data_IF_389010791842
#
_entry.id   IF_389010791842
#
_cell.length_a   1.000
_cell.length_b   1.000
_cell.length_c   1.000
_cell.angle_alpha   90.00
_cell.angle_beta   90.00
_cell.angle_gamma   90.00
#
_symmetry.space_group_name_H-M   'P 1'
#
loop_
_entity.id
_entity.type
_entity.pdbx_description
1 polymer ?
#
# COMPACT_ATOMS: atom_id res chain seq x y z
N UNK A 1 22.91 -10.94 -3.23
CA UNK A 1 22.53 -10.71 -4.03
C UNK A 1 22.97 -9.27 -5.16
N UNK A 2 23.39 -8.93 -5.65
CA UNK A 2 24.15 -7.40 -5.96
C UNK A 2 22.95 -6.87 -7.19
N UNK A 3 23.78 -5.64 -7.74
CA UNK A 3 23.03 -5.19 -8.81
C UNK A 3 22.82 -6.03 -10.36
N UNK A 4 22.06 -6.51 -11.14
CA UNK A 4 22.19 -6.97 -12.38
C UNK A 4 23.37 -6.59 -13.13
N UNK A 5 23.79 -7.82 -14.11
CA UNK A 5 25.21 -7.60 -14.55
C UNK A 5 25.46 -6.49 -15.41
N UNK A 6 24.57 -5.92 -15.96
CA UNK A 6 24.68 -4.61 -16.88
C UNK A 6 24.79 -3.43 -16.14
N UNK A 7 24.16 -3.33 -14.82
CA UNK A 7 25.02 -2.54 -14.15
C UNK A 7 25.94 -3.28 -12.84
N UNK A 8 26.98 -3.81 -13.04
CA UNK A 8 28.00 -4.16 -12.67
C UNK A 8 28.08 -5.31 -11.63
N UNK A 9 26.83 -6.24 -11.86
CA UNK A 9 26.78 -7.51 -10.99
C UNK A 9 27.91 -8.49 -11.94
N UNK A 10 27.80 -9.48 -10.91
CA UNK A 10 28.31 -10.67 -11.37
C UNK A 10 27.44 -12.15 -11.55
N UNK A 11 26.13 -11.53 -11.52
CA UNK A 11 25.24 -12.54 -11.81
C UNK A 11 24.25 -12.06 -12.60
N UNK A 12 23.76 -13.29 -14.00
CA UNK A 12 22.44 -13.00 -14.79
C UNK A 12 21.07 -12.76 -13.70
N UNK A 13 19.94 -11.77 -14.42
CA UNK A 13 19.35 -11.49 -13.02
C UNK A 13 17.85 -11.22 -15.02
N UNK A 14 16.52 -10.84 -14.50
CA UNK A 14 15.38 -10.85 -15.69
C UNK A 14 15.74 -9.45 -16.03
N UNK A 15 16.83 -8.22 -15.42
CA UNK A 15 17.44 -7.44 -15.90
C UNK A 15 18.15 -7.68 -16.84
N UNK A 16 18.92 -8.38 -16.58
CA UNK A 16 19.93 -8.61 -18.12
C UNK A 16 19.22 -9.30 -19.20
N UNK A 17 18.36 -10.30 -18.85
CA UNK A 17 17.24 -10.83 -19.77
C UNK A 17 16.71 -9.64 -20.91
N UNK A 18 16.13 -8.56 -20.14
CA UNK A 18 15.81 -7.68 -20.62
C UNK A 18 16.46 -6.45 -21.52
N UNK A 19 17.88 -6.01 -20.79
CA UNK A 19 18.73 -5.14 -20.99
C UNK A 19 19.26 -6.14 -22.71
N UNK A 20 19.57 -7.66 -22.72
CA UNK A 20 19.71 -8.29 -23.96
C UNK A 20 18.71 -8.05 -25.25
N UNK A 21 17.79 -8.66 -24.86
CA UNK A 21 16.74 -8.25 -26.18
C UNK A 21 16.44 -7.33 -26.25
N UNK A 22 16.52 -6.22 -25.38
CA UNK A 22 16.15 -4.38 -26.28
C UNK A 22 17.56 -4.04 -26.48
N UNK A 23 18.55 -5.02 -26.82
CA UNK A 23 20.02 -3.98 -27.80
C UNK A 23 20.49 -3.48 -26.43
N UNK A 24 20.83 -3.46 -25.29
CA UNK A 24 21.46 -2.80 -24.29
C UNK A 24 20.94 -1.35 -23.72
N UNK A 25 19.49 -1.15 -23.56
CA UNK A 25 18.74 0.30 -23.82
C UNK A 25 19.34 0.52 -21.94
N UNK A 26 19.62 -0.25 -21.17
CA UNK A 26 18.81 -0.24 -19.98
C UNK A 26 20.05 -0.10 -19.50
N UNK A 27 21.25 -0.93 -19.88
CA UNK A 27 22.91 -0.69 -19.33
C UNK A 27 23.84 -1.56 -20.27
N UNK A 28 24.71 -1.63 -19.49
CA UNK A 28 26.05 -2.70 -20.67
C UNK A 28 25.72 -3.72 -21.17
N UNK A 29 25.48 -3.60 -22.55
CA UNK A 29 24.99 -5.35 -23.10
C UNK A 29 25.72 -6.55 -23.27
N UNK A 30 27.26 -6.00 -23.20
CA UNK A 30 28.07 -6.99 -23.39
C UNK A 30 28.48 -7.84 -21.97
N UNK A 31 28.02 -7.02 -20.92
CA UNK A 31 27.92 -7.67 -19.30
C UNK A 31 27.06 -8.49 -19.24
N UNK A 32 25.61 -8.33 -19.80
CA UNK A 32 24.53 -8.66 -19.36
C UNK A 32 24.35 -9.88 -20.31
N UNK A 33 25.23 -10.13 -21.96
CA UNK A 33 25.26 -11.32 -22.83
C UNK A 33 26.39 -12.37 -21.83
N UNK A 34 27.16 -11.72 -21.65
CA UNK A 34 28.21 -12.45 -20.81
C UNK A 34 27.85 -13.43 -19.25
N UNK A 35 26.85 -12.86 -18.53
CA UNK A 35 26.15 -13.42 -17.23
C UNK A 35 24.95 -14.46 -18.09
N UNK A 36 24.55 -13.85 -19.10
CA UNK A 36 23.33 -14.97 -19.77
C UNK A 36 24.21 -16.38 -20.24
N UNK A 37 25.09 -16.03 -20.81
CA UNK A 37 25.78 -17.62 -21.49
C UNK A 37 25.91 -18.29 -20.68
N UNK A 38 26.64 -18.07 -19.27
CA UNK A 38 27.15 -18.65 -18.32
C UNK A 38 26.00 -19.66 -17.97
N UNK A 39 24.45 -18.76 -17.92
CA UNK A 39 23.49 -19.89 -17.12
C UNK A 39 23.22 -20.42 -18.82
N UNK A 40 22.73 -19.96 -19.89
CA UNK A 40 22.35 -20.81 -21.29
C UNK A 40 23.28 -21.76 -21.58
N UNK A 41 24.60 -21.89 -21.09
CA UNK A 41 25.18 -22.97 -21.44
C UNK A 41 24.83 -24.04 -20.59
N UNK A 42 24.43 -23.95 -19.13
CA UNK A 42 24.16 -24.75 -18.34
C UNK A 42 22.69 -25.73 -18.48
N UNK A 43 22.13 -24.30 -19.26
CA UNK A 43 20.84 -25.02 -19.60
C UNK A 43 20.11 -25.45 -21.17
N UNK A 44 21.52 -25.54 -21.92
CA UNK A 44 21.70 -26.22 -23.49
C UNK A 44 20.85 -25.12 -23.78
N UNK A 45 20.42 -24.15 -23.68
CA UNK A 45 19.49 -22.90 -24.64
C UNK A 45 20.71 -21.94 -25.35
N UNK A 46 20.24 -21.30 -26.32
CA UNK A 46 20.93 -19.93 -26.71
C UNK A 46 20.95 -18.88 -25.92
N UNK A 47 21.45 -18.03 -25.83
CA UNK A 47 21.53 -17.02 -24.83
C UNK A 47 20.07 -16.16 -25.08
N UNK A 48 19.99 -15.94 -26.41
CA UNK A 48 18.23 -15.15 -26.83
C UNK A 48 17.24 -16.38 -26.03
N UNK A 49 17.08 -17.17 -26.31
CA UNK A 49 15.98 -18.41 -26.03
C UNK A 49 15.62 -18.59 -24.53
N UNK A 50 17.22 -18.36 -23.73
CA UNK A 50 17.26 -18.21 -22.22
C UNK A 50 16.53 -16.67 -21.59
N UNK A 51 17.20 -15.41 -22.31
CA UNK A 51 16.77 -14.46 -21.79
C UNK A 51 15.12 -14.20 -22.72
N UNK A 52 14.48 -15.13 -23.59
CA UNK A 52 12.45 -14.86 -23.69
C UNK A 52 12.05 -15.64 -22.64
N UNK A 53 12.97 -16.98 -22.39
CA UNK A 53 12.34 -18.11 -21.45
C UNK A 53 12.20 -17.42 -19.84
N UNK A 54 13.72 -16.20 -19.44
CA UNK A 54 13.08 -15.71 -18.15
C UNK A 54 12.22 -14.66 -17.80
N UNK A 55 12.04 -13.80 -19.23
CA UNK A 55 10.89 -12.86 -19.47
C UNK A 55 9.53 -13.23 -19.41
N UNK A 56 9.14 -14.46 -19.84
CA UNK A 56 8.19 -15.09 -20.07
C UNK A 56 7.63 -15.99 -18.91
N UNK A 57 8.60 -16.21 -18.06
CA UNK A 57 8.36 -16.54 -16.63
C UNK A 57 8.57 -15.59 -15.39
N UNK A 58 9.36 -14.64 -15.75
CA UNK A 58 8.98 -13.43 -14.77
C UNK A 58 7.56 -12.75 -14.96
N UNK A 59 7.47 -12.65 -16.56
CA UNK A 59 5.93 -11.63 -16.76
C UNK A 59 4.83 -12.82 -16.27
N UNK A 60 4.96 -14.10 -16.44
CA UNK A 60 3.92 -15.16 -16.17
C UNK A 60 3.83 -15.43 -14.07
N UNK A 61 4.57 -14.87 -14.01
CA UNK A 61 4.49 -14.74 -12.83
C UNK A 61 3.66 -13.55 -11.82
N UNK A 62 4.00 -12.56 -12.40
CA UNK A 62 3.23 -11.28 -11.87
C UNK A 62 2.26 -10.83 -12.50
N UNK A 63 2.04 -11.69 -13.48
CA UNK A 63 0.74 -12.09 -14.20
C UNK A 63 -0.74 -13.13 -13.44
N UNK A 64 0.16 -13.86 -12.95
CA UNK A 64 -0.18 -14.45 -11.79
C UNK A 64 -0.96 -14.07 -10.45
N UNK A 65 0.49 -13.03 -10.03
CA UNK A 65 0.05 -12.91 -8.73
C UNK A 65 -0.73 -11.62 -8.56
N UNK A 66 -1.11 -10.65 -10.27
CA UNK A 66 -2.14 -9.93 -10.47
C UNK A 66 -3.41 -10.15 -10.21
N UNK A 67 -3.70 -11.67 -10.75
CA UNK A 67 -4.89 -11.96 -10.67
C UNK A 67 -5.19 -12.33 -9.29
N UNK A 68 -4.55 -13.30 -8.94
CA UNK A 68 -4.64 -13.97 -7.23
C UNK A 68 -5.25 -12.59 -6.26
N UNK A 69 -4.57 -11.37 -6.86
CA UNK A 69 -5.22 -9.87 -6.23
C UNK A 69 -6.45 -9.54 -6.38
N UNK A 70 -6.84 -9.60 -7.77
CA UNK A 70 -8.73 -9.34 -8.19
C UNK A 70 -9.10 -10.41 -7.77
N UNK A 71 -9.01 -12.00 -7.39
CA UNK A 71 -9.70 -12.59 -6.91
C UNK A 71 -9.97 -12.87 -5.46
N UNK A 72 -8.68 -12.11 -4.80
CA UNK A 72 -8.64 -11.42 -3.54
C UNK A 72 -10.24 -10.42 -3.17
N UNK A 73 -9.94 -9.76 -3.76
CA UNK A 73 -10.87 -8.71 -3.92
C UNK A 73 -12.41 -8.55 -4.23
N UNK A 74 -11.98 -10.30 -4.97
CA UNK A 74 -14.07 -10.47 -5.65
C UNK A 74 -14.29 -11.06 -4.44
N UNK A 75 -13.29 -11.58 -3.45
CA UNK A 75 -13.72 -12.51 -2.40
C UNK A 75 -13.95 -11.77 -1.16
N UNK A 76 -13.64 -10.92 -0.77
CA UNK A 76 -13.57 -10.21 0.27
C UNK A 76 -15.12 -9.58 0.31
N UNK A 77 -15.72 -9.74 1.49
CA UNK A 77 -17.20 -9.68 1.68
C UNK A 77 -17.65 -8.24 1.26
N UNK A 78 -18.46 -7.82 0.19
CA UNK A 78 -18.79 -6.87 0.10
C UNK A 78 -19.68 -6.34 0.82
N UNK A 79 -19.40 -4.97 1.58
CA UNK A 79 -20.40 -4.12 2.54
C UNK A 79 -21.71 -3.79 1.77
N UNK A 80 -21.86 -3.48 0.90
CA UNK A 80 -22.65 -3.07 -0.25
C UNK A 80 -23.39 -4.37 -1.14
N UNK A 81 -24.47 -4.31 -0.43
CA UNK A 81 -25.63 -5.29 -1.35
C UNK A 81 -25.83 -4.78 -3.09
N UNK A 82 -25.43 -3.33 -3.48
CA UNK A 82 -25.12 -3.37 -5.29
C UNK A 82 -24.03 -4.00 -5.60
N UNK A 83 -23.00 -4.52 -4.91
CA UNK A 83 -21.31 -5.49 -5.41
C UNK A 83 -22.18 -6.51 -5.53
N UNK A 84 -22.59 -7.21 -4.42
CA UNK A 84 -23.03 -8.23 -4.94
C UNK A 84 -24.11 -8.99 -6.41
N UNK A 85 -24.76 -7.99 -6.22
CA UNK A 85 -25.36 -7.86 -7.26
C UNK A 85 -24.99 -7.51 -8.87
N UNK A 86 -24.47 -7.14 -8.86
CA UNK A 86 -23.53 -6.71 -10.09
C UNK A 86 -22.18 -7.35 -10.15
N UNK A 87 -21.83 -8.64 -10.23
CA UNK A 87 -20.46 -9.60 -10.11
C UNK A 87 -19.97 -9.25 -11.25
N UNK A 88 -18.94 -7.70 -11.32
CA UNK A 88 -18.32 -7.44 -12.11
C UNK A 88 -17.07 -8.12 -12.16
N UNK A 89 -16.56 -8.79 -12.78
CA UNK A 89 -15.51 -9.32 -12.46
C UNK A 89 -14.18 -8.32 -12.74
N UNK A 90 -12.93 -7.94 -11.93
CA UNK A 90 -12.17 -6.65 -12.13
C UNK A 90 -11.29 -7.23 -12.86
N UNK A 91 -11.00 -6.31 -13.52
CA UNK A 91 -9.99 -6.09 -14.47
C UNK A 91 -8.76 -4.77 -14.61
N UNK A 92 -7.98 -5.01 -15.18
CA UNK A 92 -7.15 -4.02 -15.27
C UNK A 92 -7.05 -3.26 -16.53
N UNK A 93 -7.78 -2.06 -16.30
CA UNK A 93 -7.71 -1.03 -17.72
C UNK A 93 -6.35 -0.44 -17.83
N UNK A 94 -5.76 -0.47 -17.33
CA UNK A 94 -4.18 0.23 -16.87
C UNK A 94 -3.80 -0.08 -16.09
N UNK A 95 -2.19 -0.66 -16.36
CA UNK A 95 -0.95 -0.94 -15.51
C UNK A 95 -0.07 0.34 -15.32
N UNK A 96 0.10 1.01 -13.78
CA UNK A 96 1.23 2.20 -13.41
C UNK A 96 2.66 1.43 -13.37
N UNK A 97 3.48 1.58 -13.78
CA UNK A 97 4.97 1.51 -13.23
C UNK A 97 5.45 2.47 -12.37
N UNK A 98 5.88 1.78 -11.09
CA UNK A 98 6.39 2.79 -10.63
C UNK A 98 8.20 1.85 -9.91
N UNK A 99 9.03 2.52 -9.94
CA UNK A 99 10.27 1.85 -9.57
C UNK A 99 11.14 1.95 -10.63
N UNK A 100 12.71 1.76 -10.61
CA UNK A 100 13.44 2.15 -11.89
C UNK A 100 13.14 0.89 -13.20
N UNK A 101 13.18 -0.25 -12.74
CA UNK A 101 12.47 -1.71 -13.84
C UNK A 101 11.09 -1.37 -14.46
N UNK A 102 10.61 -0.53 -13.72
CA UNK A 102 9.04 -0.26 -14.47
C UNK A 102 8.98 -0.27 -16.32
N UNK A 103 10.30 0.44 -16.88
CA UNK A 103 9.97 0.95 -18.00
C UNK A 103 10.23 -0.48 -18.53
N UNK A 104 11.33 -1.53 -18.13
CA UNK A 104 11.60 -2.99 -18.47
C UNK A 104 10.99 -4.06 -19.26
N UNK A 105 9.81 -3.81 -17.22
CA UNK A 105 8.58 -5.05 -17.55
C UNK A 105 6.98 -4.33 -17.47
N UNK A 106 6.95 -3.15 -17.27
CA UNK A 106 5.27 -3.08 -17.63
C UNK A 106 4.84 -2.82 -18.70
N UNK A 107 5.49 -2.16 -20.23
CA UNK A 107 5.08 -2.31 -21.36
C UNK A 107 4.40 -3.47 -22.01
N UNK A 108 5.62 -4.72 -21.47
CA UNK A 108 5.00 -6.00 -22.27
C UNK A 108 4.08 -7.10 -20.61
N UNK A 109 3.95 -6.34 -19.61
CA UNK A 109 3.16 -6.80 -18.55
C UNK A 109 1.66 -6.31 -19.13
N UNK A 110 1.66 -5.07 -19.13
CA UNK A 110 0.16 -4.45 -19.69
C UNK A 110 -0.19 -5.33 -21.25
N UNK A 111 0.89 -5.76 -21.97
CA UNK A 111 -0.07 -6.47 -23.13
C UNK A 111 -0.35 -8.14 -22.82
N UNK A 112 -0.15 -8.27 -21.81
CA UNK A 112 -0.52 -10.02 -21.38
C UNK A 112 -1.96 -9.66 -20.77
N UNK A 113 -2.12 -8.83 -20.10
CA UNK A 113 -3.25 -8.18 -18.94
C UNK A 113 -4.66 -7.53 -20.17
N UNK A 114 -4.09 -7.47 -21.44
CA UNK A 114 -4.92 -6.81 -22.20
C UNK A 114 -5.27 -5.37 -22.09
N UNK A 115 -4.49 -4.80 -21.32
CA UNK A 115 -4.10 -3.31 -20.58
C UNK A 115 -3.53 -2.34 -21.52
N UNK A 116 -3.40 -0.73 -21.04
CA UNK A 116 -2.66 0.08 -21.50
C UNK A 116 -1.65 0.61 -20.17
N UNK A 117 -0.38 0.49 -20.78
CA UNK A 117 0.56 0.70 -19.97
C UNK A 117 0.68 2.43 -19.44
N UNK A 118 1.77 2.67 -18.82
CA UNK A 118 1.76 3.70 -18.19
C UNK A 118 2.67 3.65 -16.86
N UNK A 119 4.08 4.33 -17.57
CA UNK A 119 5.59 4.83 -17.00
C UNK A 119 5.85 6.17 -17.04
N UNK A 120 5.17 6.53 -16.08
CA UNK A 120 5.91 8.34 -16.10
C UNK A 120 7.53 8.40 -15.64
N UNK A 121 8.09 9.61 -15.97
CA UNK A 121 9.61 9.95 -16.07
C UNK A 121 9.74 9.51 -14.88
N UNK A 122 9.51 9.69 -13.71
CA UNK A 122 9.59 9.84 -12.40
C UNK A 122 9.15 8.72 -11.61
N UNK A 123 8.84 7.87 -12.11
CA UNK A 123 8.66 6.40 -11.60
C UNK A 123 9.89 5.57 -10.79
N UNK A 124 11.08 5.63 -10.98
CA UNK A 124 12.34 5.72 -10.32
C UNK A 124 12.21 6.07 -8.74
N UNK A 125 11.52 7.23 -8.47
CA UNK A 125 11.40 8.28 -7.71
C UNK A 125 10.11 8.11 -7.08
N UNK A 126 9.24 7.82 -7.62
CA UNK A 126 7.67 7.88 -7.48
C UNK A 126 7.28 7.43 -5.67
N UNK A 127 7.69 6.94 -5.04
CA UNK A 127 7.75 6.84 -3.68
C UNK A 127 8.09 7.62 -2.93
N UNK A 128 9.26 8.50 -3.26
CA UNK A 128 10.02 9.70 -2.36
C UNK A 128 9.24 10.62 -2.61
N UNK A 129 8.63 10.66 -3.92
CA UNK A 129 7.22 12.06 -4.29
C UNK A 129 6.13 11.58 -3.47
N UNK A 130 5.70 10.27 -3.69
CA UNK A 130 4.51 9.88 -2.32
C UNK A 130 4.64 10.24 -1.54
N UNK A 131 5.90 9.63 -0.72
CA UNK A 131 6.32 10.15 0.67
C UNK A 131 6.68 11.83 1.01
N UNK A 132 7.08 12.51 0.15
CA UNK A 132 7.01 14.04 0.71
C UNK A 132 5.82 14.88 0.16
N UNK A 133 4.67 13.89 -0.30
CA UNK A 133 3.47 14.98 -0.63
C UNK A 133 2.42 14.07 0.46
N UNK A 134 2.70 12.98 0.85
CA UNK A 134 1.52 12.45 1.48
C UNK A 134 1.54 13.40 2.88
N UNK A 135 0.19 13.57 3.65
CA UNK A 135 -0.33 14.03 4.46
C UNK A 135 0.62 13.61 5.71
N UNK A 136 0.94 14.53 6.30
CA UNK A 136 1.34 13.69 7.87
C UNK A 136 -0.02 12.94 8.21
N UNK A 137 -0.08 12.17 8.88
CA UNK A 137 -1.37 11.16 9.60
C UNK A 137 -0.81 10.77 10.98
N UNK A 138 -2.08 10.94 11.81
CA UNK A 138 -1.58 10.76 13.35
C UNK A 138 -2.98 9.61 13.45
N UNK A 139 -2.77 8.52 14.05
CA UNK A 139 -3.83 7.88 14.45
C UNK A 139 -4.00 7.08 15.88
N UNK A 140 -4.81 7.36 16.86
CA UNK A 140 -5.25 7.36 18.11
C UNK A 140 -6.23 5.87 18.46
N UNK A 141 -5.84 5.33 19.12
CA UNK A 141 -7.03 4.11 19.44
C UNK A 141 -6.91 4.73 20.78
N UNK A 142 -8.47 5.17 21.29
CA UNK A 142 -9.33 5.32 22.68
C UNK A 142 -9.99 3.88 23.49
N UNK A 143 -9.30 3.87 24.77
CA UNK A 143 -10.27 2.64 24.78
C UNK A 143 -10.71 3.30 26.65
N UNK A 144 -12.02 2.88 26.64
CA UNK A 144 -12.53 3.27 27.57
C UNK A 144 -13.86 2.53 28.32
N UNK A 145 -13.68 2.40 29.93
CA UNK A 145 -14.78 1.40 30.54
C UNK A 145 -15.00 2.61 31.67
N UNK A 146 -16.58 2.55 31.46
CA UNK A 146 -17.53 3.24 32.57
C UNK A 146 -17.86 2.32 33.51
N UNK A 147 -17.62 1.19 33.74
CA UNK A 147 -17.27 0.62 35.40
C UNK A 147 -16.12 1.13 36.20
N UNK A 148 -14.48 1.31 35.42
CA UNK A 148 -13.98 1.06 36.39
C UNK A 148 -13.29 2.68 36.28
N UNK A 149 -14.58 4.01 35.15
CA UNK A 149 -14.41 5.07 34.90
C UNK A 149 -13.37 5.98 34.46
N UNK A 150 -12.66 4.90 33.50
CA UNK A 150 -10.92 5.74 33.25
C UNK A 150 -11.01 5.05 31.42
N UNK A 151 -10.35 5.87 31.36
CA UNK A 151 -9.82 5.81 29.68
C UNK A 151 -8.36 5.76 29.42
N UNK A 152 -8.06 4.79 28.72
CA UNK A 152 -6.56 5.13 28.25
C UNK A 152 -6.45 5.26 26.53
N UNK A 153 -5.30 5.96 26.55
CA UNK A 153 -5.10 6.06 24.69
C UNK A 153 -3.79 5.32 24.48
N UNK A 154 -3.54 4.16 22.95
CA UNK A 154 -2.40 3.93 22.72
C UNK A 154 -0.95 4.66 22.37
N UNK A 155 -1.24 5.91 22.95
CA UNK A 155 0.03 7.36 22.75
C UNK A 155 0.10 7.43 23.64
N UNK A 156 1.46 8.12 24.65
CA UNK A 156 1.81 9.50 25.02
C UNK A 156 1.46 8.51 26.83
N UNK A 157 1.34 7.70 26.55
CA UNK A 157 0.82 6.56 28.01
C UNK A 157 -0.22 7.50 28.69
N UNK A 158 -1.51 8.35 28.41
CA UNK A 158 -2.42 8.90 28.63
C UNK A 158 -3.76 8.19 29.17
N UNK A 159 -3.89 8.44 30.00
CA UNK A 159 -5.03 7.49 30.76
C UNK A 159 -5.75 9.07 31.38
N UNK A 160 -7.18 9.11 32.10
CA UNK A 160 -8.10 9.70 32.42
C UNK A 160 -9.42 9.23 32.76
N UNK A 161 -9.85 9.98 33.52
CA UNK A 161 -11.15 9.86 34.24
C UNK A 161 -12.46 9.71 32.72
N UNK A 162 -13.32 8.77 33.29
CA UNK A 162 -14.72 9.13 32.16
C UNK A 162 -16.01 9.01 33.10
N UNK A 163 -17.26 9.74 32.53
CA UNK A 163 -18.50 9.23 33.34
C UNK A 163 -18.68 7.77 32.82
N UNK A 164 -19.09 7.51 34.21
CA UNK A 164 -19.88 6.23 34.02
C UNK A 164 -21.18 5.99 33.28
N UNK A 165 -21.94 7.09 33.02
CA UNK A 165 -22.80 7.27 31.65
C UNK A 165 -22.53 7.42 30.78
N UNK A 166 -21.27 7.68 30.14
CA UNK A 166 -20.71 8.54 28.79
C UNK A 166 -21.27 7.83 27.88
N UNK A 167 -21.67 7.81 26.92
CA UNK A 167 -22.15 7.09 25.47
C UNK A 167 -21.05 7.61 24.25
N UNK A 168 -21.05 6.67 23.03
CA UNK A 168 -20.01 7.04 21.93
C UNK A 168 -19.66 7.93 21.60
N UNK A 169 -20.46 8.84 21.47
CA UNK A 169 -20.39 10.25 21.51
C UNK A 169 -19.65 11.14 22.11
N UNK A 170 -19.76 10.96 22.96
CA UNK A 170 -19.06 11.25 24.96
C UNK A 170 -17.41 10.81 24.24
N UNK A 171 -16.93 9.73 24.48
CA UNK A 171 -15.72 8.78 24.15
C UNK A 171 -14.88 9.20 22.34
N UNK A 172 -15.85 9.65 21.42
CA UNK A 172 -15.76 10.36 20.42
C UNK A 172 -15.76 11.54 20.33
N UNK A 173 -16.06 12.88 21.12
CA UNK A 173 -15.62 13.99 21.00
C UNK A 173 -14.16 13.86 22.04
N UNK A 174 -13.82 13.16 22.82
CA UNK A 174 -12.90 13.41 23.73
C UNK A 174 -11.56 12.43 22.70
N UNK A 175 -12.25 11.54 22.03
CA UNK A 175 -10.95 11.00 21.01
C UNK A 175 -10.38 11.95 20.24
N UNK A 176 -11.04 13.04 19.14
CA UNK A 176 -11.55 14.34 18.46
C UNK A 176 -10.37 15.10 19.27
N UNK A 177 -11.10 15.91 20.50
CA UNK A 177 -10.21 16.94 21.61
C UNK A 177 -8.52 16.13 21.52
N UNK A 178 -8.31 14.83 21.71
CA UNK A 178 -6.93 14.41 21.86
C UNK A 178 -6.32 14.33 20.53
N UNK A 179 -7.04 14.15 19.32
CA UNK A 179 -5.83 14.15 18.25
C UNK A 179 -5.94 15.58 18.09
N UNK A 180 -6.16 16.09 18.09
CA UNK A 180 -6.63 18.39 17.58
C UNK A 180 -5.42 18.59 18.37
N UNK A 181 -4.76 18.18 19.70
CA UNK A 181 -4.49 18.37 20.65
C UNK A 181 -2.78 17.78 20.26
N UNK A 182 -2.73 16.74 20.31
CA UNK A 182 -1.40 15.83 19.85
C UNK A 182 -1.09 16.12 18.32
N UNK A 183 -2.04 16.64 17.67
CA UNK A 183 -1.49 16.88 16.24
C UNK A 183 -1.26 18.81 16.41
N UNK A 184 -1.50 19.32 16.90
CA UNK A 184 -0.95 20.79 17.26
C UNK A 184 0.67 20.60 18.10
N UNK A 185 0.72 19.92 19.30
CA UNK A 185 2.02 19.76 19.38
C UNK A 185 2.63 19.37 18.45
N UNK A 186 2.56 18.35 18.04
CA UNK A 186 3.44 18.00 17.24
C UNK A 186 3.63 18.52 15.58
N UNK A 187 3.10 20.04 15.19
CA UNK A 187 2.85 20.75 14.33
C UNK A 187 2.47 20.24 12.90
N UNK A 188 1.62 19.45 13.54
CA UNK A 188 0.52 19.23 12.07
C UNK A 188 -0.84 19.47 12.58
N UNK A 189 -1.23 20.41 12.99
CA UNK A 189 -2.58 21.15 13.80
C UNK A 189 -3.40 21.22 12.44
N UNK A 190 -3.13 21.32 11.27
CA UNK A 190 -3.82 22.15 10.14
C UNK A 190 -4.53 20.90 9.57
N UNK A 191 -4.15 19.85 9.88
CA UNK A 191 -4.91 18.48 9.05
C UNK A 191 -5.90 17.78 10.30
N UNK A 192 -5.67 18.44 11.28
CA UNK A 192 -6.47 17.41 12.63
C UNK A 192 -7.86 17.65 12.56
N UNK A 193 -8.35 18.42 11.96
CA UNK A 193 -9.93 19.00 11.53
C UNK A 193 -9.99 17.94 10.24
N UNK A 194 -9.83 17.26 9.52
CA UNK A 194 -9.66 16.26 8.12
C UNK A 194 -9.59 14.83 8.91
N UNK A 195 -10.21 14.23 10.09
CA UNK A 195 -10.38 13.20 10.29
C UNK A 195 -11.30 12.08 9.79
N UNK A 196 -11.23 10.69 9.95
CA UNK A 196 -12.00 10.04 10.13
C UNK A 196 -11.89 9.14 11.05
N UNK A 197 -12.98 8.37 11.92
CA UNK A 197 -13.17 7.22 12.68
C UNK A 197 -12.95 5.85 11.74
N UNK A 198 -12.42 4.67 12.48
CA UNK A 198 -11.65 3.84 11.50
C UNK A 198 -12.29 2.02 12.27
N UNK A 199 -12.70 2.67 13.71
CA UNK A 199 -12.99 2.04 14.65
C UNK A 199 -13.86 2.69 15.98
N UNK A 200 -15.48 1.81 15.66
CA UNK A 200 -16.09 2.06 16.76
C UNK A 200 -17.21 1.59 17.21
N UNK A 201 -16.45 0.98 18.01
CA UNK A 201 -17.36 -0.40 18.88
C UNK A 201 -17.86 -0.44 20.44
N UNK A 202 -18.49 -0.63 20.89
CA UNK A 202 -19.20 -0.70 22.40
C UNK A 202 -20.13 -1.77 22.41
N UNK A 203 -18.88 -2.85 24.22
CA UNK A 203 -19.42 -3.94 24.49
C UNK A 203 -20.47 -3.73 25.45
N UNK A 204 -21.25 -3.69 26.31
CA UNK A 204 -21.97 -3.60 27.24
C UNK A 204 -21.37 -4.37 28.09
N UNK A 205 -20.99 -4.44 29.38
CA UNK A 205 -21.14 -5.43 30.18
C UNK A 205 -22.21 -5.76 31.40
N UNK A 206 -22.41 -7.30 31.37
CA UNK A 206 -23.84 -7.58 31.75
C UNK A 206 -23.15 -8.81 33.74
N UNK A 207 -23.79 -7.90 34.32
CA UNK A 207 -23.96 -9.07 35.94
C UNK A 207 -25.15 -9.53 36.17
N UNK A 208 -25.61 -10.99 36.16
CA UNK A 208 -26.99 -10.98 36.97
C UNK A 208 -28.01 -10.24 36.32
N UNK A 209 -28.07 -10.33 34.47
CA UNK A 209 -28.92 -9.87 33.74
C UNK A 209 -29.16 -8.37 33.94
N UNK A 210 -27.83 -7.48 34.09
CA UNK A 210 -28.05 -6.25 34.18
C UNK A 210 -26.97 -5.66 33.99
N UNK A 211 -26.84 -4.82 33.05
CA UNK A 211 -25.74 -4.24 32.34
C UNK A 211 -25.13 -3.42 33.42
N UNK A 212 -23.89 -3.57 33.73
CA UNK A 212 -23.09 -2.93 35.15
C UNK A 212 -22.38 -1.68 34.65
N UNK A 213 -21.93 -1.49 33.04
CA UNK A 213 -21.34 -0.78 32.37
C UNK A 213 -21.06 -0.91 30.91
N UNK A 214 -20.41 0.19 30.63
CA UNK A 214 -19.78 0.00 28.76
C UNK A 214 -18.32 -0.03 28.43
N UNK A 215 -17.99 -0.66 27.66
CA UNK A 215 -16.38 -0.84 27.45
C UNK A 215 -16.73 0.06 25.82
N UNK A 216 -15.72 1.07 25.42
CA UNK A 216 -15.80 1.24 24.24
C UNK A 216 -14.00 1.24 23.47
N UNK A 217 -14.36 1.33 22.31
CA UNK A 217 -13.03 1.10 21.74
C UNK A 217 -12.95 2.15 20.40
N UNK A 218 -12.41 3.51 20.55
CA UNK A 218 -12.29 4.26 19.53
C UNK A 218 -11.11 5.10 18.64
N UNK A 219 -11.39 4.44 17.23
CA UNK A 219 -9.94 4.25 16.77
C UNK A 219 -10.53 5.94 15.42
N UNK A 220 -9.64 6.81 15.72
CA UNK A 220 -9.50 8.06 14.82
C UNK A 220 -8.24 7.84 14.62
N UNK A 221 -8.44 8.87 13.08
CA UNK A 221 -6.88 9.50 12.60
C UNK A 221 -7.49 10.75 11.85
N UNK A 222 -6.06 11.20 11.68
CA UNK A 222 -5.84 12.53 10.67
C UNK A 222 -6.18 11.24 9.12
N UNK A 223 -7.14 11.78 8.19
CA UNK A 223 -7.60 11.03 7.23
C UNK A 223 -6.43 11.43 5.94
N UNK A 224 -5.93 10.12 5.67
CA UNK A 224 -5.08 10.07 4.39
C UNK A 224 -5.32 11.10 3.71
N UNK A 225 -4.42 11.51 2.62
CA UNK A 225 -4.22 12.56 1.53
C UNK A 225 -3.01 13.37 1.14
N UNK A 226 -3.32 14.28 0.62
CA UNK A 226 -2.16 15.18 -0.30
C UNK A 226 -1.57 16.16 0.86
N UNK A 227 -0.86 16.65 1.37
CA UNK A 227 -0.19 17.96 1.83
C UNK A 227 -1.18 19.32 1.16
N UNK A 228 -1.41 20.71 1.92
CA UNK A 228 -1.92 21.38 1.37
C UNK A 228 -1.08 21.76 0.39
N UNK A 229 0.05 22.62 0.04
CA UNK A 229 1.27 22.98 -0.48
C UNK A 229 1.15 22.13 -1.73
N UNK A 230 0.57 21.08 -1.95
CA UNK A 230 0.44 20.82 -2.88
C UNK A 230 -0.59 20.98 -4.11
N UNK A 231 -0.25 21.60 -5.01
CA UNK A 231 -1.26 22.21 -5.64
C UNK A 231 -1.61 21.59 -7.43
N UNK A 232 -1.37 20.22 -7.00
CA UNK A 232 -0.99 18.88 -9.05
C UNK A 232 0.12 19.66 -9.67
N UNK A 233 -0.06 18.08 -10.20
CA UNK A 233 1.05 18.69 -11.74
C UNK A 233 0.15 19.32 -13.11
N UNK A 234 0.37 20.57 -13.10
CA UNK A 234 -0.16 20.98 -14.38
C UNK A 234 0.10 19.80 -15.56
N UNK A 235 -0.89 18.90 -16.06
CA UNK A 235 -1.15 17.82 -16.87
C UNK A 235 -0.61 18.48 -18.55
#
# INVERSE_FOLDING_TARGET
LGPAACFGGTAATPTDAVNFLEGGKLGNLSQSRAALAKVAQEAKLTEEELAQTVMNIFLGRLEESIKEMFLAWEQEPAYRIWEIVNKKKVRAERVVGIGAAAKAFVPALAKRLDSQSFVHTYAPVANALGAAVARPTLSLLLHADTRRQVYDLNVEGITGAIDAKAQMEDVKALAVKYLQEIARQRGIGQYADRYEFFREEQFNMVRGWSTIGKLFDVGIQIAPGVINEFKGVLA
#
